data_IF_442810870860
#
_entry.id   IF_442810870860
#
_cell.length_a   1.000
_cell.length_b   1.000
_cell.length_c   1.000
_cell.angle_alpha   90.00
_cell.angle_beta   90.00
_cell.angle_gamma   90.00
#
_symmetry.space_group_name_H-M   'P 1'
#
loop_
_entity.id
_entity.type
_entity.pdbx_description
1 polymer ?
#
# COMPACT_ATOMS: atom_id res chain seq x y z
N UNK A 1 -32.43 -9.36 42.94
CA UNK A 1 -33.10 -8.92 41.21
C UNK A 1 -32.24 -8.10 40.85
N UNK A 2 -30.95 -7.67 40.84
CA UNK A 2 -30.19 -6.28 40.43
C UNK A 2 -28.76 -7.29 40.59
N UNK A 3 -28.50 -7.31 38.96
CA UNK A 3 -27.44 -7.64 38.39
C UNK A 3 -27.10 -8.58 37.14
N UNK A 4 -28.36 -8.84 36.87
CA UNK A 4 -28.54 -8.76 35.30
C UNK A 4 -28.41 -8.06 34.19
N UNK A 5 -28.54 -6.65 34.34
CA UNK A 5 -29.13 -5.27 33.55
C UNK A 5 -27.71 -5.04 33.26
N UNK A 6 -26.15 -5.13 33.80
CA UNK A 6 -25.03 -4.42 33.75
C UNK A 6 -24.20 -5.26 32.62
N UNK A 7 -24.21 -6.57 32.56
CA UNK A 7 -23.41 -7.34 31.94
C UNK A 7 -23.56 -7.09 30.12
N UNK A 8 -25.22 -6.96 29.68
CA UNK A 8 -25.35 -6.58 28.73
C UNK A 8 -25.29 -5.27 27.27
N UNK A 9 -24.47 -4.64 28.23
CA UNK A 9 -23.79 -3.17 27.94
C UNK A 9 -22.79 -3.19 27.28
N UNK A 10 -21.89 -4.35 27.57
CA UNK A 10 -20.25 -3.95 27.74
C UNK A 10 -19.97 -5.44 26.25
N UNK A 11 -20.92 -6.20 26.06
CA UNK A 11 -20.70 -7.18 24.79
C UNK A 11 -22.10 -6.88 23.65
N UNK A 12 -21.88 -5.80 23.31
CA UNK A 12 -22.63 -5.62 21.68
C UNK A 12 -21.62 -6.13 20.84
N UNK A 13 -20.47 -6.79 20.61
CA UNK A 13 -19.97 -7.50 19.40
C UNK A 13 -21.17 -8.46 18.63
N UNK A 14 -22.00 -7.14 17.99
CA UNK A 14 -22.55 -7.28 16.72
C UNK A 14 -22.08 -8.36 16.44
N UNK A 15 -22.71 -9.70 16.57
CA UNK A 15 -22.18 -10.49 15.58
C UNK A 15 -22.99 -10.46 13.89
N UNK A 16 -22.20 -9.46 13.04
CA UNK A 16 -22.73 -8.58 12.02
C UNK A 16 -23.09 -10.49 11.08
N UNK A 17 -24.10 -10.32 10.73
CA UNK A 17 -24.57 -11.77 9.57
C UNK A 17 -23.90 -12.16 8.42
N UNK A 18 -23.10 -12.83 8.00
CA UNK A 18 -22.18 -13.25 7.07
C UNK A 18 -22.99 -12.55 5.65
N UNK A 19 -23.14 -11.52 5.20
CA UNK A 19 -23.75 -11.02 3.86
C UNK A 19 -24.32 -9.57 4.16
N UNK A 20 -24.12 -8.97 5.16
CA UNK A 20 -23.62 -7.31 5.19
C UNK A 20 -22.51 -6.77 4.89
N UNK A 21 -22.37 -5.66 3.60
CA UNK A 21 -20.85 -4.96 3.55
C UNK A 21 -20.72 -4.19 5.08
N UNK A 22 -19.27 -3.24 4.86
CA UNK A 22 -18.81 -2.42 5.98
C UNK A 22 -19.51 -1.26 5.68
N UNK A 23 -20.43 -0.76 6.74
CA UNK A 23 -21.06 0.40 6.47
C UNK A 23 -20.25 1.70 7.33
N UNK A 24 -19.57 2.48 6.95
CA UNK A 24 -19.48 3.52 8.13
C UNK A 24 -20.24 3.98 8.91
N UNK A 25 -20.04 3.77 10.25
CA UNK A 25 -20.76 4.99 11.32
C UNK A 25 -20.25 6.43 11.40
N UNK A 26 -21.05 7.10 12.79
CA UNK A 26 -20.24 8.39 12.80
C UNK A 26 -18.50 8.53 13.16
N UNK A 27 -18.62 7.39 13.84
CA UNK A 27 -17.13 7.35 14.64
C UNK A 27 -16.31 6.91 13.17
N UNK A 28 -16.49 5.80 12.05
CA UNK A 28 -15.17 5.50 11.50
C UNK A 28 -15.61 6.77 10.50
N UNK A 29 -16.29 7.62 10.31
CA UNK A 29 -16.52 8.98 9.60
C UNK A 29 -15.20 9.99 10.11
N UNK A 30 -15.69 9.96 11.38
CA UNK A 30 -14.70 10.75 12.05
C UNK A 30 -13.01 10.27 12.54
N UNK A 31 -13.03 8.96 12.09
CA UNK A 31 -11.74 8.31 12.32
C UNK A 31 -11.04 8.39 10.35
N UNK A 32 -11.94 8.76 9.32
CA UNK A 32 -11.46 9.18 8.11
C UNK A 32 -10.48 10.48 8.27
N UNK A 33 -11.33 11.36 8.37
CA UNK A 33 -11.01 12.80 8.43
C UNK A 33 -9.61 12.93 9.55
N UNK A 34 -9.47 11.75 10.70
CA UNK A 34 -8.80 12.34 11.76
C UNK A 34 -7.51 11.09 11.60
N UNK A 35 -6.16 11.65 11.25
CA UNK A 35 -5.28 10.77 10.80
C UNK A 35 -4.63 9.31 11.93
N UNK A 36 -4.91 10.01 13.48
CA UNK A 36 -4.86 8.46 13.73
C UNK A 36 -6.07 7.44 13.81
N UNK A 37 -7.07 7.65 13.08
CA UNK A 37 -8.16 6.58 13.37
C UNK A 37 -7.95 6.13 12.31
N UNK A 38 -6.80 6.53 11.22
CA UNK A 38 -6.94 5.31 9.98
C UNK A 38 -6.27 4.16 10.13
N UNK A 39 -5.45 3.34 10.80
CA UNK A 39 -4.88 2.16 11.45
C UNK A 39 -6.31 1.92 12.23
N UNK A 40 -7.40 2.25 12.65
CA UNK A 40 -8.35 2.05 13.62
C UNK A 40 -9.48 1.26 12.61
N UNK A 41 -9.74 2.23 11.28
CA UNK A 41 -10.57 1.74 10.07
C UNK A 41 -10.09 0.64 10.15
N UNK A 42 -8.57 0.20 9.40
CA UNK A 42 -8.13 -0.83 8.56
C UNK A 42 -8.77 -2.08 9.99
N UNK A 43 -8.36 -1.95 11.42
CA UNK A 43 -8.71 -2.82 12.36
C UNK A 43 -9.95 -3.47 11.89
N UNK A 44 -10.82 -2.37 12.17
CA UNK A 44 -12.20 -2.42 12.30
C UNK A 44 -12.79 -3.35 10.85
N UNK A 45 -12.59 -2.82 10.23
CA UNK A 45 -12.95 -3.34 9.42
C UNK A 45 -12.55 -5.40 8.87
N UNK A 46 -11.50 -5.34 9.25
CA UNK A 46 -10.85 -6.33 9.61
C UNK A 46 -11.56 -7.34 10.39
N UNK A 47 -11.95 -7.10 11.81
CA UNK A 47 -12.52 -7.84 12.58
C UNK A 47 -13.99 -7.85 12.12
N UNK A 48 -14.47 -7.16 11.01
CA UNK A 48 -15.87 -7.08 10.52
C UNK A 48 -15.83 -8.40 9.35
N UNK A 49 -14.59 -8.89 8.96
CA UNK A 49 -14.84 -9.84 7.99
C UNK A 49 -14.04 -11.17 8.38
N UNK A 50 -13.45 -10.89 9.31
CA UNK A 50 -12.49 -12.15 10.13
C UNK A 50 -12.65 -12.28 11.15
N UNK A 51 -12.76 -13.65 12.15
CA UNK A 51 -12.64 -13.90 13.43
C UNK A 51 -11.11 -13.74 13.74
N UNK A 52 -10.54 -12.46 14.81
CA UNK A 52 -9.56 -11.87 15.02
C UNK A 52 -9.88 -12.00 16.60
N UNK A 53 -9.25 -12.98 17.11
CA UNK A 53 -9.55 -12.93 18.89
C UNK A 53 -8.20 -12.53 19.51
N UNK A 54 -7.29 -12.45 18.61
CA UNK A 54 -6.09 -12.12 18.91
C UNK A 54 -5.74 -10.14 18.78
N UNK A 55 -7.41 -10.19 18.33
CA UNK A 55 -7.45 -8.42 17.75
C UNK A 55 -7.47 -7.09 18.27
N UNK A 56 -8.28 -6.30 18.69
CA UNK A 56 -8.27 -4.46 18.80
C UNK A 56 -9.62 -4.93 19.77
N UNK A 57 -9.72 -4.05 21.17
CA UNK A 57 -10.90 -4.09 22.17
C UNK A 57 -11.12 -2.36 21.19
N UNK A 58 -12.73 -2.54 21.48
CA UNK A 58 -13.08 -0.98 21.60
C UNK A 58 -12.58 -0.19 22.23
N UNK A 59 -12.59 -0.33 23.91
CA UNK A 59 -11.25 0.67 24.55
C UNK A 59 -9.77 0.73 24.18
N UNK A 60 -8.96 0.01 23.05
CA UNK A 60 -8.54 0.25 22.83
C UNK A 60 -8.22 0.94 21.56
N UNK A 61 -8.95 1.33 21.00
CA UNK A 61 -9.18 1.95 20.06
C UNK A 61 -9.15 3.31 20.56
N UNK A 62 -10.09 3.66 21.34
CA UNK A 62 -10.03 5.17 22.18
C UNK A 62 -8.70 5.78 22.21
N UNK A 63 -7.65 4.73 22.69
CA UNK A 63 -6.54 5.06 22.84
C UNK A 63 -5.77 5.43 22.36
N UNK A 64 -6.17 5.03 20.89
CA UNK A 64 -5.33 5.31 19.49
C UNK A 64 -5.43 6.80 19.19
N UNK A 65 -6.25 7.39 19.88
CA UNK A 65 -6.67 8.89 19.71
C UNK A 65 -6.08 9.59 20.55
N UNK A 66 -5.02 9.44 21.27
CA UNK A 66 -4.42 10.56 22.31
C UNK A 66 -3.49 10.07 22.01
N UNK A 67 -2.62 11.67 22.26
CA UNK A 67 -0.93 11.03 22.49
C UNK A 67 -0.92 10.25 23.30
N UNK A 68 0.38 9.80 23.18
CA UNK A 68 0.70 8.49 23.49
C UNK A 68 0.32 7.06 23.77
N UNK A 69 -1.31 7.18 23.93
CA UNK A 69 -2.27 6.37 24.13
C UNK A 69 -1.85 4.93 23.39
N UNK A 70 -1.24 5.09 21.94
CA UNK A 70 -1.46 4.01 21.36
C UNK A 70 -0.26 2.81 22.60
N UNK A 71 0.74 3.59 23.37
CA UNK A 71 1.34 3.04 23.78
C UNK A 71 0.84 2.00 24.83
N UNK A 72 -0.09 2.73 25.66
CA UNK A 72 -1.02 1.95 26.21
C UNK A 72 -1.77 0.86 26.16
N UNK A 73 -2.46 1.11 24.68
CA UNK A 73 -3.16 0.36 24.16
C UNK A 73 -2.20 -1.05 23.77
N UNK A 74 -1.04 -0.79 23.20
CA UNK A 74 -0.31 -1.87 23.22
C UNK A 74 0.15 -3.02 24.29
N UNK A 75 0.29 -2.14 25.17
CA UNK A 75 0.78 -2.57 26.60
C UNK A 75 -0.50 -3.79 26.96
N UNK A 76 -1.70 -3.25 27.29
CA UNK A 76 -3.11 -3.65 27.47
C UNK A 76 -3.11 -5.01 26.83
N UNK A 77 -3.11 -5.15 25.16
CA UNK A 77 -3.05 -5.88 24.13
C UNK A 77 -2.45 -7.16 24.93
N UNK A 78 -0.92 -6.71 24.88
CA UNK A 78 -0.10 -7.80 25.16
C UNK A 78 -0.01 -8.17 26.40
N UNK A 79 -0.56 -7.66 27.58
CA UNK A 79 -0.80 -8.08 28.99
C UNK A 79 -2.51 -9.05 28.59
N UNK A 80 -3.24 -8.62 27.91
CA UNK A 80 -4.46 -9.95 27.58
C UNK A 80 -4.05 -10.86 26.77
N UNK A 81 -3.01 -10.71 26.20
CA UNK A 81 -1.98 -12.19 25.05
C UNK A 81 -1.20 -12.97 26.20
N UNK A 82 -1.23 -12.40 27.61
CA UNK A 82 -0.21 -13.33 28.16
C UNK A 82 0.78 -13.11 27.51
N UNK A 83 1.54 -12.14 27.55
CA UNK A 83 2.89 -11.61 27.47
C UNK A 83 3.03 -12.36 26.16
N UNK A 84 2.59 -12.84 24.96
CA UNK A 84 2.89 -13.44 23.69
C UNK A 84 2.70 -12.15 22.75
N UNK A 85 3.28 -12.20 21.32
CA UNK A 85 2.77 -11.69 20.34
C UNK A 85 1.73 -12.11 19.81
N UNK A 86 1.31 -11.09 18.82
CA UNK A 86 -0.30 -11.80 18.19
C UNK A 86 0.38 -12.69 17.41
N UNK A 87 -0.88 -13.97 17.18
CA UNK A 87 -0.09 -14.79 15.71
C UNK A 87 -0.50 -14.36 14.91
N UNK A 88 0.65 -15.65 14.00
CA UNK A 88 0.77 -15.30 12.53
C UNK A 88 0.12 -16.50 12.15
N UNK A 89 -0.87 -16.30 11.33
CA UNK A 89 -1.12 -17.20 10.78
C UNK A 89 -0.88 -17.13 9.24
N UNK A 90 -0.80 -18.03 8.37
CA UNK A 90 -0.68 -17.72 7.20
C UNK A 90 -1.76 -17.50 6.29
N UNK A 91 -2.26 -16.23 5.90
CA UNK A 91 -2.78 -15.75 4.93
C UNK A 91 -2.94 -15.70 3.02
N UNK A 92 -4.17 -16.72 3.17
CA UNK A 92 -4.09 -16.64 1.61
C UNK A 92 -4.58 -15.09 0.70
N UNK A 93 -4.40 -15.24 -0.80
CA UNK A 93 -4.84 -13.93 -0.81
C UNK A 93 -6.52 -14.11 -1.53
N UNK A 94 -7.44 -13.34 -0.64
CA UNK A 94 -8.42 -13.00 -0.78
C UNK A 94 -9.00 -11.85 -1.49
N UNK A 95 -9.45 -12.40 -3.30
CA UNK A 95 -10.29 -11.00 -3.57
C UNK A 95 -11.37 -10.87 -3.78
N UNK A 96 -12.11 -11.22 -2.57
CA UNK A 96 -13.44 -10.96 -2.53
C UNK A 96 -13.21 -9.77 -1.18
N UNK A 97 -12.41 -9.86 0.05
CA UNK A 97 -11.73 -9.08 1.24
C UNK A 97 -10.98 -7.87 0.28
N UNK A 98 -10.34 -8.18 -0.38
CA UNK A 98 -9.50 -7.06 -1.36
C UNK A 98 -10.34 -6.02 -1.97
N UNK A 99 -11.71 -6.72 -2.51
CA UNK A 99 -12.97 -6.13 -3.25
C UNK A 99 -13.32 -5.20 -2.33
N UNK A 100 -13.80 -5.72 -1.18
CA UNK A 100 -14.72 -5.12 -0.01
C UNK A 100 -13.49 -4.08 0.60
N UNK A 101 -12.64 -4.12 0.83
CA UNK A 101 -11.17 -3.21 1.25
C UNK A 101 -11.39 -2.12 0.29
N UNK A 102 -11.62 -2.25 -1.14
CA UNK A 102 -11.46 -1.60 -2.21
C UNK A 102 -13.00 -0.45 -1.90
N UNK A 103 -13.60 -1.47 -1.95
CA UNK A 103 -15.18 -0.31 -1.64
C UNK A 103 -15.09 0.49 -0.61
N UNK A 104 -15.20 -0.26 0.08
CA UNK A 104 -15.56 0.27 1.49
C UNK A 104 -14.22 1.36 2.34
N UNK A 105 -13.11 0.97 2.47
CA UNK A 105 -11.53 1.99 2.86
C UNK A 105 -11.53 3.03 1.87
N UNK A 106 -10.67 2.14 0.51
CA UNK A 106 -9.90 2.39 -0.18
C UNK A 106 -10.54 3.88 -1.13
N UNK A 107 -12.16 3.17 -1.39
CA UNK A 107 -12.74 4.27 -2.02
C UNK A 107 -12.96 5.87 -1.63
N UNK A 108 -13.64 5.92 0.11
CA UNK A 108 -13.92 6.83 0.20
C UNK A 108 -12.48 7.72 0.55
N UNK A 109 -11.19 7.37 1.03
CA UNK A 109 -10.21 7.73 1.15
C UNK A 109 -9.25 7.95 -0.61
N UNK A 110 -9.48 7.75 -1.54
CA UNK A 110 -8.95 7.75 -2.75
C UNK A 110 -10.06 8.95 -3.17
N UNK A 111 -11.46 9.01 -2.94
CA UNK A 111 -12.04 10.35 -3.46
C UNK A 111 -12.29 11.65 -2.39
N UNK A 112 -11.86 11.22 -1.42
CA UNK A 112 -11.63 12.52 -0.15
C UNK A 112 -10.24 13.35 0.22
N UNK A 113 -9.74 12.39 0.49
CA UNK A 113 -8.71 12.75 0.58
C UNK A 113 -7.46 12.72 -0.41
N UNK A 114 -7.22 11.63 -0.79
CA UNK A 114 -6.27 11.56 -1.87
C UNK A 114 -6.58 12.51 -3.30
N UNK A 115 -8.08 12.51 -3.30
CA UNK A 115 -8.60 12.49 -5.28
C UNK A 115 -8.22 12.45 -6.28
N UNK A 116 -7.73 10.66 -5.89
CA UNK A 116 -7.16 10.00 -6.94
C UNK A 116 -7.83 9.91 -8.20
N UNK A 117 -6.61 10.60 -9.10
CA UNK A 117 -7.75 9.93 -11.18
C UNK A 117 -7.12 9.48 -11.94
N UNK A 118 -7.20 8.50 -12.42
CA UNK A 118 -6.73 8.44 -13.63
C UNK A 118 -6.61 8.96 -14.87
N UNK A 119 -6.05 9.20 -15.57
CA UNK A 119 -5.78 10.05 -16.92
C UNK A 119 -5.00 9.24 -18.13
N UNK A 120 -5.41 9.42 -19.39
CA UNK A 120 -5.37 8.70 -20.61
C UNK A 120 -5.94 7.34 -20.25
N UNK A 121 -6.82 7.09 -19.88
CA UNK A 121 -7.65 5.81 -19.43
C UNK A 121 -7.56 5.14 -20.92
N UNK A 122 -7.87 5.59 -21.58
CA UNK A 122 -8.16 5.38 -23.07
C UNK A 122 -6.83 4.26 -23.88
N UNK A 123 -5.60 4.29 -23.40
CA UNK A 123 -4.31 3.25 -22.90
C UNK A 123 -4.46 1.83 -21.99
N UNK A 124 -5.45 1.78 -21.52
CA UNK A 124 -5.33 0.67 -20.82
C UNK A 124 -6.16 -0.16 -21.79
N UNK A 125 -5.06 -1.59 -22.01
CA UNK A 125 -5.83 -2.58 -22.88
C UNK A 125 -7.01 -3.71 -22.05
N UNK A 126 -7.74 -4.05 -23.34
CA UNK A 126 -8.84 -4.95 -23.14
C UNK A 126 -8.51 -5.35 -21.96
N UNK A 127 -7.51 -6.72 -21.74
CA UNK A 127 -7.50 -7.83 -20.62
C UNK A 127 -5.76 -8.72 -20.93
N UNK A 128 -5.56 -9.21 -20.08
CA UNK A 128 -4.46 -10.04 -20.11
C UNK A 128 -3.55 -9.94 -18.95
N UNK A 129 -2.40 -10.61 -18.78
CA UNK A 129 -1.22 -10.39 -17.10
C UNK A 129 -0.61 -9.24 -18.07
N UNK A 130 -0.07 -8.49 -17.29
CA UNK A 130 0.34 -7.01 -17.02
C UNK A 130 1.11 -6.84 -15.91
N UNK A 131 2.50 -6.29 -16.62
CA UNK A 131 3.28 -5.15 -15.64
C UNK A 131 2.68 -3.93 -15.56
N UNK A 132 2.22 -3.31 -14.67
CA UNK A 132 1.87 -2.09 -14.60
C UNK A 132 3.50 -1.55 -13.87
N UNK A 133 4.20 -0.61 -14.56
CA UNK A 133 5.37 0.01 -14.02
C UNK A 133 4.68 1.20 -13.63
N UNK A 134 5.44 1.53 -12.35
CA UNK A 134 4.87 3.10 -11.85
C UNK A 134 6.01 3.67 -11.29
N UNK A 135 6.36 4.66 -11.18
CA UNK A 135 7.48 5.37 -9.95
C UNK A 135 6.77 5.06 -8.92
N UNK A 136 7.32 5.52 -8.15
CA UNK A 136 6.93 4.84 -6.10
C UNK A 136 8.08 5.91 -5.51
N UNK A 137 7.00 6.62 -4.71
CA UNK A 137 7.81 8.09 -4.06
C UNK A 137 7.11 8.36 -2.26
N UNK A 138 8.28 8.41 -1.76
CA UNK A 138 7.50 9.11 -0.38
C UNK A 138 8.16 8.04 0.80
N UNK A 139 8.34 8.17 1.53
CA UNK A 139 9.19 7.34 3.09
C UNK A 139 8.17 6.87 3.68
N UNK A 140 6.86 6.44 3.38
CA UNK A 140 5.60 6.24 3.87
C UNK A 140 4.70 5.37 3.65
N UNK A 141 3.81 5.04 3.97
CA UNK A 141 2.66 3.91 3.76
C UNK A 141 2.13 4.27 2.47
N UNK A 142 2.48 2.62 1.30
CA UNK A 142 2.47 3.13 0.09
C UNK A 142 0.88 3.13 -0.69
N UNK A 143 0.69 4.56 -0.08
CA UNK A 143 -0.87 4.93 -0.44
C UNK A 143 -0.88 5.39 -2.36
N UNK A 144 0.32 5.62 -2.51
CA UNK A 144 0.32 5.61 -4.62
C UNK A 144 -0.19 4.53 -5.19
N UNK A 145 0.19 3.63 -4.70
CA UNK A 145 0.17 2.14 -5.28
C UNK A 145 -1.64 1.18 -4.60
N UNK A 146 -1.94 1.72 -3.30
CA UNK A 146 -2.97 1.33 -3.02
C UNK A 146 -4.36 2.35 -4.22
N UNK A 147 -3.98 3.50 -3.83
CA UNK A 147 -4.75 3.99 -4.93
C UNK A 147 -5.01 3.78 -6.63
N UNK A 148 -3.83 3.74 -7.65
CA UNK A 148 -3.44 2.89 -8.17
C UNK A 148 -4.18 1.94 -8.58
N UNK A 149 -4.43 0.50 -7.89
CA UNK A 149 -4.55 -0.46 -7.46
C UNK A 149 -6.15 -0.81 -7.60
N UNK A 150 -7.01 0.14 -6.44
CA UNK A 150 -8.27 0.28 -6.36
C UNK A 150 -8.46 1.09 -7.91
N UNK A 151 -8.39 2.25 -8.57
CA UNK A 151 -8.30 2.75 -9.50
C UNK A 151 -8.62 1.91 -11.03
N UNK A 152 -7.29 1.58 -11.06
CA UNK A 152 -7.37 0.27 -11.79
C UNK A 152 -8.71 -0.76 -11.98
N UNK A 153 -8.82 -1.59 -10.82
CA UNK A 153 -9.95 -2.25 -10.63
C UNK A 153 -11.42 -1.92 -10.63
N UNK A 154 -11.45 -1.03 -10.29
CA UNK A 154 -12.77 -0.18 -10.84
C UNK A 154 -12.64 0.48 -12.30
N UNK A 155 -11.71 0.65 -13.01
CA UNK A 155 -11.75 1.04 -14.54
C UNK A 155 -12.25 -0.22 -15.12
N UNK A 156 -11.93 -1.31 -14.57
CA UNK A 156 -11.69 -2.70 -15.70
C UNK A 156 -11.70 -3.77 -15.32
N UNK A 157 -12.41 -3.78 -13.70
CA UNK A 157 -12.73 -5.21 -12.69
C UNK A 157 -11.61 -6.17 -12.94
N UNK A 158 -9.98 -5.20 -12.82
CA UNK A 158 -8.74 -6.17 -12.72
C UNK A 158 -8.72 -6.34 -11.31
N UNK A 159 -8.15 -7.63 -11.19
CA UNK A 159 -7.85 -7.86 -9.52
C UNK A 159 -6.14 -7.59 -10.02
N UNK A 160 -5.73 -6.28 -9.15
CA UNK A 160 -4.39 -6.09 -9.11
C UNK A 160 -3.91 -6.35 -8.00
N UNK A 161 -2.21 -6.63 -8.22
CA UNK A 161 -1.34 -7.56 -6.77
C UNK A 161 -0.45 -6.58 -7.00
N UNK A 162 0.11 -5.59 -5.88
CA UNK A 162 1.11 -4.93 -6.20
C UNK A 162 2.33 -5.55 -5.31
N UNK A 163 3.49 -5.40 -5.79
CA UNK A 163 4.96 -6.17 -5.75
C UNK A 163 5.08 -5.32 -4.57
N UNK A 164 5.92 -6.05 -3.30
CA UNK A 164 6.27 -5.35 -2.43
C UNK A 164 7.26 -5.95 -1.45
N UNK A 165 8.19 -5.30 -0.97
CA UNK A 165 9.12 -6.08 -0.06
C UNK A 165 9.28 -6.89 0.88
N UNK A 166 9.88 -7.77 1.05
CA UNK A 166 9.43 -8.61 2.26
C UNK A 166 9.29 -8.39 3.85
N UNK A 167 10.43 -6.98 4.01
CA UNK A 167 9.77 -6.15 4.63
C UNK A 167 8.16 -5.99 5.21
N UNK A 168 7.19 -5.56 4.10
CA UNK A 168 6.74 -5.23 4.39
C UNK A 168 4.75 -6.35 4.94
N UNK A 169 5.79 -7.37 5.06
CA UNK A 169 4.94 -8.93 5.34
C UNK A 169 5.72 -8.89 6.66
N UNK A 170 6.88 -9.06 7.10
CA UNK A 170 7.43 -9.57 8.30
C UNK A 170 7.73 -8.62 9.29
N UNK A 171 7.71 -7.71 8.85
CA UNK A 171 8.64 -6.22 10.07
C UNK A 171 7.54 -6.30 11.06
N UNK A 172 8.65 -6.02 12.37
CA UNK A 172 7.72 -6.26 13.87
C UNK A 172 6.62 -5.85 13.74
N UNK A 173 7.03 -4.01 13.24
CA UNK A 173 6.10 -3.07 13.31
C UNK A 173 4.99 -3.05 12.65
N UNK A 174 4.88 -3.55 11.56
CA UNK A 174 3.60 -3.93 10.90
C UNK A 174 2.99 -5.06 11.61
N UNK A 175 3.38 -6.04 11.85
CA UNK A 175 2.73 -7.10 12.46
C UNK A 175 1.72 -6.51 13.88
N UNK A 176 2.64 -5.31 14.72
CA UNK A 176 1.64 -5.29 15.95
C UNK A 176 0.32 -3.99 15.37
N UNK A 177 0.51 -3.11 14.24
CA UNK A 177 0.05 -2.20 13.85
C UNK A 177 -1.45 -2.55 12.33
N UNK A 178 -0.32 -3.23 11.71
CA UNK A 178 -1.78 -4.02 10.75
C UNK A 178 -2.85 -5.27 11.44
N UNK A 179 -3.62 -5.39 10.53
CA UNK A 179 -4.46 -6.86 10.67
C UNK A 179 -3.13 -7.93 10.37
N UNK A 180 -3.49 -8.94 11.46
CA UNK A 180 -2.57 -10.12 10.52
C UNK A 180 -2.47 -10.63 9.47
N UNK A 181 -1.16 -10.22 8.36
CA UNK A 181 -1.09 -11.07 6.90
C UNK A 181 -2.11 -10.21 6.38
N UNK A 182 -2.44 -8.75 6.77
CA UNK A 182 -3.04 -8.15 5.68
C UNK A 182 -2.86 -7.44 4.23
N UNK A 183 -1.26 -7.89 4.25
CA UNK A 183 -0.30 -7.70 2.75
C UNK A 183 -0.60 -8.64 2.09
N UNK A 184 -0.76 -9.87 2.24
CA UNK A 184 -1.03 -11.38 2.07
C UNK A 184 -2.73 -11.42 1.18
N UNK A 185 -3.50 -10.55 2.47
CA UNK A 185 -5.04 -11.33 1.90
C UNK A 185 -5.47 -9.84 0.86
N UNK A 186 -4.50 -8.57 1.22
CA UNK A 186 -4.95 -7.86 -0.11
C UNK A 186 -4.01 -8.14 -1.36
N UNK A 187 -3.45 -9.15 -1.68
CA UNK A 187 -2.38 -9.56 -2.99
C UNK A 187 -1.81 -8.88 -2.99
N UNK A 188 -0.54 -8.80 -1.97
CA UNK A 188 0.63 -8.23 -2.02
C UNK A 188 1.43 -9.28 -2.47
N UNK A 189 2.52 -9.52 -3.37
CA UNK A 189 3.00 -10.33 -3.74
C UNK A 189 4.27 -10.00 -3.50
N UNK A 190 5.33 -10.94 -2.73
CA UNK A 190 6.35 -10.37 -2.31
C UNK A 190 7.53 -10.34 -3.66
N UNK A 191 8.03 -9.43 -3.40
CA UNK A 191 9.46 -9.16 -3.93
C UNK A 191 10.47 -10.31 -4.66
N UNK A 192 10.13 -11.59 -4.55
CA UNK A 192 10.67 -13.05 -4.71
C UNK A 192 10.35 -13.36 -6.45
N UNK A 193 11.66 -14.41 -7.23
CA UNK A 193 11.17 -14.56 -8.22
C UNK A 193 9.80 -15.63 -8.35
N UNK A 194 10.01 -16.48 -7.03
CA UNK A 194 9.03 -17.72 -7.22
C UNK A 194 7.59 -17.32 -7.13
N UNK A 195 7.66 -16.27 -6.26
CA UNK A 195 6.01 -15.40 -5.73
C UNK A 195 5.83 -14.67 -7.07
N UNK A 196 6.57 -14.45 -7.63
CA UNK A 196 6.46 -13.47 -9.41
C UNK A 196 5.55 -14.71 -10.33
N UNK A 197 6.42 -15.74 -10.43
CA UNK A 197 6.02 -16.45 -11.34
C UNK A 197 4.72 -17.38 -11.14
N UNK A 198 4.30 -17.29 -9.94
CA UNK A 198 3.23 -18.25 -9.56
C UNK A 198 2.15 -16.59 -9.69
N UNK A 199 2.25 -15.74 -9.78
CA UNK A 199 1.48 -14.55 -9.51
C UNK A 199 1.26 -14.51 -11.21
N UNK A 200 2.14 -14.38 -12.23
CA UNK A 200 2.02 -14.70 -13.07
C UNK A 200 1.34 -15.54 -14.12
N UNK A 201 1.62 -16.82 -13.83
CA UNK A 201 1.07 -18.27 -14.21
C UNK A 201 -0.54 -18.03 -13.44
N UNK A 202 -1.17 -17.53 -13.02
CA UNK A 202 -2.51 -17.20 -12.87
C UNK A 202 -3.24 -15.70 -13.32
N UNK A 203 -2.36 -14.91 -14.61
CA UNK A 203 -2.75 -14.62 -15.26
C UNK A 203 -2.90 -12.94 -14.92
N UNK A 204 -2.43 -12.42 -13.59
CA UNK A 204 -2.78 -11.47 -13.01
C UNK A 204 -1.94 -10.30 -13.81
N UNK A 205 -2.92 -9.18 -12.93
CA UNK A 205 -2.11 -7.58 -13.21
C UNK A 205 -0.93 -7.02 -11.93
N UNK A 206 0.39 -7.03 -12.58
CA UNK A 206 1.22 -7.12 -11.38
C UNK A 206 1.50 -5.19 -11.40
N UNK A 207 1.62 -4.96 -9.78
CA UNK A 207 2.00 -3.28 -10.24
C UNK A 207 3.34 -3.56 -9.49
N UNK A 208 4.05 -2.64 -9.95
CA UNK A 208 5.44 -2.74 -10.07
C UNK A 208 6.17 -1.61 -9.59
N UNK A 209 7.23 -1.14 -9.27
CA UNK A 209 7.48 -0.23 -8.59
C UNK A 209 8.91 -0.13 -9.19
N UNK A 210 9.74 0.59 -10.59
CA UNK A 210 10.99 -0.18 -11.43
C UNK A 210 12.19 0.58 -10.47
N UNK A 211 11.55 1.71 -9.56
CA UNK A 211 12.79 2.40 -8.92
C UNK A 211 12.98 1.32 -7.92
N UNK A 212 12.37 0.48 -7.45
CA UNK A 212 12.39 0.01 -6.24
C UNK A 212 12.62 0.73 -4.88
N UNK A 213 13.60 0.41 -3.75
CA UNK A 213 13.23 1.35 -2.52
C UNK A 213 14.58 2.77 -2.36
N UNK A 214 14.82 3.01 -4.10
CA UNK A 214 15.39 3.93 -4.33
C UNK A 214 14.46 5.16 -4.61
N UNK A 215 13.08 4.69 -5.00
CA UNK A 215 12.04 5.70 -4.85
C UNK A 215 12.23 6.63 -3.86
N UNK A 216 11.16 5.78 -2.81
CA UNK A 216 11.26 6.24 -2.03
C UNK A 216 12.45 6.93 -0.84
N UNK A 217 13.60 6.77 -1.27
CA UNK A 217 14.65 6.55 -0.58
C UNK A 217 15.44 7.84 -0.85
N UNK A 218 14.86 8.95 -2.22
CA UNK A 218 15.24 9.82 -2.15
C UNK A 218 14.78 11.36 -1.40
N UNK A 219 13.72 11.44 -0.92
CA UNK A 219 12.98 12.50 -0.06
C UNK A 219 12.61 13.19 -1.07
N UNK A 220 11.61 14.33 -0.15
CA UNK A 220 11.54 15.08 -0.67
C UNK A 220 12.08 16.14 -1.45
N UNK A 221 13.09 16.27 -0.80
CA UNK A 221 14.63 17.44 -1.99
C UNK A 221 14.08 16.91 -3.31
N UNK A 222 13.97 15.80 -3.62
CA UNK A 222 14.12 14.83 -4.97
C UNK A 222 12.71 14.63 -5.59
N UNK A 223 12.24 14.95 -4.92
CA UNK A 223 10.19 15.06 -5.82
C UNK A 223 10.71 15.05 -7.14
N UNK A 224 9.85 14.58 -8.26
CA UNK A 224 9.32 14.20 -9.39
C UNK A 224 11.08 14.12 -9.82
N UNK A 225 12.32 13.27 -9.38
CA UNK A 225 13.51 13.48 -10.08
C UNK A 225 13.10 11.27 -10.11
N UNK A 226 13.21 11.14 -11.11
CA UNK A 226 13.03 9.40 -11.41
C UNK A 226 14.53 8.92 -10.91
N UNK A 227 14.38 7.82 -9.79
CA UNK A 227 16.01 6.97 -10.02
C UNK A 227 15.90 5.95 -10.83
N UNK A 228 17.28 5.61 -10.88
CA UNK A 228 17.56 4.61 -11.98
C UNK A 228 16.75 3.30 -11.65
N UNK A 229 16.41 2.57 -12.83
CA UNK A 229 15.10 1.58 -12.60
C UNK A 229 15.85 0.38 -12.55
N UNK A 230 15.59 -0.18 -12.16
CA UNK A 230 16.11 -1.90 -11.95
C UNK A 230 15.86 -2.81 -13.06
N UNK A 231 16.70 -3.65 -13.87
CA UNK A 231 16.37 -4.16 -15.03
C UNK A 231 15.42 -5.55 -14.70
N UNK A 232 14.74 -6.34 -13.58
CA UNK A 232 14.22 -7.19 -13.45
C UNK A 232 13.07 -7.17 -14.03
N UNK A 233 11.98 -6.08 -14.01
CA UNK A 233 10.90 -5.72 -14.81
C UNK A 233 10.74 -5.98 -16.43
N UNK A 234 11.95 -5.97 -17.09
CA UNK A 234 12.53 -6.00 -18.77
C UNK A 234 12.68 -7.26 -18.58
N UNK A 235 13.48 -7.94 -17.90
CA UNK A 235 13.85 -9.33 -17.84
C UNK A 235 12.13 -10.40 -18.14
N UNK A 236 11.42 -9.65 -17.04
CA UNK A 236 10.34 -10.77 -16.67
C UNK A 236 9.53 -10.55 -17.67
N UNK A 237 9.28 -8.80 -18.25
CA UNK A 237 8.53 -9.17 -19.62
C UNK A 237 9.02 -9.84 -20.19
N UNK A 238 10.31 -10.06 -21.06
CA UNK A 238 10.59 -11.01 -21.81
C UNK A 238 10.13 -11.85 -21.92
N UNK A 239 10.75 -13.03 -20.45
CA UNK A 239 10.95 -13.88 -20.41
C UNK A 239 9.43 -14.34 -20.25
N UNK A 240 8.45 -14.24 -19.87
CA UNK A 240 7.04 -14.06 -20.01
C UNK A 240 6.06 -13.83 -20.52
N UNK A 241 6.80 -13.05 -21.39
CA UNK A 241 6.29 -12.26 -23.21
C UNK A 241 4.97 -11.57 -22.44
N UNK A 242 5.35 -10.50 -21.28
CA UNK A 242 4.07 -9.70 -20.85
C UNK A 242 4.19 -8.62 -21.24
N UNK A 243 3.49 -7.94 -21.81
CA UNK A 243 3.70 -6.48 -21.89
C UNK A 243 3.61 -5.46 -20.86
N UNK A 244 4.75 -4.48 -20.83
CA UNK A 244 4.54 -3.37 -19.71
C UNK A 244 3.68 -2.34 -20.01
N UNK A 245 2.88 -1.54 -18.92
CA UNK A 245 2.29 -0.48 -18.88
C UNK A 245 2.37 0.64 -18.23
N UNK A 246 3.41 1.10 -18.44
CA UNK A 246 3.75 2.37 -17.64
C UNK A 246 2.97 3.41 -17.45
N UNK A 247 3.17 4.30 -15.98
CA UNK A 247 2.39 4.92 -15.24
C UNK A 247 3.26 5.96 -14.39
N UNK A 248 2.73 6.97 -14.53
CA UNK A 248 3.51 8.19 -14.28
C UNK A 248 2.40 8.72 -13.16
N UNK A 249 2.60 8.70 -11.70
CA UNK A 249 2.48 9.36 -10.61
C UNK A 249 2.70 10.17 -10.00
N UNK A 250 2.04 11.64 -10.51
CA UNK A 250 1.96 13.13 -9.81
C UNK A 250 1.15 13.29 -8.56
N UNK A 251 2.30 13.74 -7.50
CA UNK A 251 1.86 13.96 -6.18
C UNK A 251 2.19 12.83 -5.05
N UNK A 252 3.03 11.77 -5.68
CA UNK A 252 3.49 10.69 -4.75
C UNK A 252 4.30 11.21 -3.85
N UNK A 253 5.32 11.82 -3.90
CA UNK A 253 6.07 12.43 -3.01
C UNK A 253 5.01 13.16 -2.12
N UNK A 254 4.46 13.96 -2.30
CA UNK A 254 3.47 14.82 -0.92
C UNK A 254 2.65 14.20 -0.15
N UNK A 255 2.25 12.47 -0.23
CA UNK A 255 2.21 12.18 0.93
C UNK A 255 3.12 11.81 2.19
N UNK A 256 4.72 12.31 1.92
CA UNK A 256 5.31 12.74 3.03
C UNK A 256 6.33 13.72 2.73
N UNK A 257 6.00 15.32 2.84
CA UNK A 257 6.28 16.16 2.51
C UNK A 257 7.58 16.50 3.56
N UNK A 258 8.65 16.76 2.96
CA UNK A 258 9.51 17.30 3.72
C UNK A 258 11.03 16.45 4.40
N UNK A 259 10.03 14.72 4.05
CA UNK A 259 10.61 13.52 4.40
C UNK A 259 12.45 13.71 3.92
N UNK A 260 13.45 13.67 4.58
CA UNK A 260 14.42 13.50 4.46
C UNK A 260 15.12 12.35 5.45
N UNK A 261 15.96 11.22 4.28
CA UNK A 261 16.26 10.28 5.14
C UNK A 261 17.58 10.28 5.75
N UNK A 262 17.89 9.95 7.20
CA UNK A 262 18.32 9.95 7.71
C UNK A 262 19.50 8.87 7.96
N UNK A 263 20.24 8.39 6.57
CA UNK A 263 20.94 7.45 6.60
C UNK A 263 22.11 6.53 7.56
N UNK A 264 22.78 7.62 8.42
CA UNK A 264 23.70 7.40 9.42
C UNK A 264 23.23 6.56 10.42
N UNK A 265 21.75 6.98 10.74
CA UNK A 265 21.05 5.94 11.90
C UNK A 265 20.07 5.26 11.57
N UNK A 266 19.72 4.99 10.20
CA UNK A 266 19.51 3.81 9.09
C UNK A 266 19.94 2.98 9.20
N UNK A 267 20.88 2.66 9.02
CA UNK A 267 21.89 1.68 8.92
C UNK A 267 22.23 1.39 10.10
N UNK A 268 22.61 2.07 11.80
CA UNK A 268 22.46 1.62 12.60
C UNK A 268 21.29 0.97 13.68
N UNK A 269 20.54 1.10 12.83
CA UNK A 269 19.20 0.32 13.27
C UNK A 269 18.57 -0.65 12.20
N UNK A 270 19.03 -0.92 11.59
CA UNK A 270 18.67 -1.70 9.94
C UNK A 270 17.58 -1.83 9.32
N UNK A 271 16.96 -0.49 9.54
CA UNK A 271 15.25 -0.43 9.13
C UNK A 271 15.94 0.18 7.27
N UNK A 272 15.17 -0.16 6.32
CA UNK A 272 14.89 0.34 5.06
C UNK A 272 14.71 1.87 4.59
N UNK A 273 14.53 2.76 5.75
CA UNK A 273 14.51 4.06 5.50
C UNK A 273 14.30 4.55 7.06
N UNK A 274 15.18 6.11 7.18
CA UNK A 274 14.77 6.41 8.86
C UNK A 274 14.70 8.36 8.38
N UNK A 275 12.60 8.41 7.96
CA UNK A 275 12.57 9.86 7.90
C UNK A 275 12.28 10.86 8.99
N UNK A 276 13.00 11.93 8.94
CA UNK A 276 13.26 12.82 9.34
C UNK A 276 12.01 13.67 8.70
N UNK A 277 11.35 14.10 9.47
CA UNK A 277 10.38 15.05 9.03
C UNK A 277 9.07 15.60 10.24
N UNK A 278 8.29 16.52 9.69
CA UNK A 278 7.38 16.85 10.73
C UNK A 278 5.86 15.53 11.34
N UNK A 279 5.92 14.78 9.69
CA UNK A 279 5.07 13.24 10.19
C UNK A 279 5.47 12.63 11.06
N UNK A 280 6.87 12.74 11.59
CA UNK A 280 8.21 11.35 12.10
C UNK A 280 7.61 12.18 13.51
N UNK A 281 7.38 13.66 13.79
CA UNK A 281 6.92 13.63 15.27
C UNK A 281 5.83 13.33 15.39
N UNK A 282 4.57 13.35 14.66
CA UNK A 282 3.25 12.90 14.96
C UNK A 282 3.06 11.79 14.97
N UNK A 283 3.97 10.83 14.19
CA UNK A 283 3.65 8.90 14.70
C UNK A 283 5.00 9.36 15.95
N UNK A 284 5.40 9.65 16.50
CA UNK A 284 6.19 9.39 17.89
C UNK A 284 4.66 10.25 19.12
N UNK A 285 4.00 10.70 19.07
CA UNK A 285 2.92 11.16 19.76
C UNK A 285 1.52 10.15 19.58
N UNK A 286 1.92 9.96 17.76
CA UNK A 286 0.55 8.73 17.69
C UNK A 286 0.99 8.09 16.66
N UNK A 287 1.78 6.82 17.32
CA UNK A 287 2.10 5.93 16.48
C UNK A 287 0.89 4.61 15.59
N UNK A 288 -0.61 5.21 15.72
CA UNK A 288 -1.61 4.77 15.20
C UNK A 288 -1.34 5.56 13.85
N UNK A 289 -0.75 6.95 13.39
CA UNK A 289 -0.62 7.43 12.38
C UNK A 289 0.40 6.64 11.45
N UNK A 290 0.84 5.41 11.49
CA UNK A 290 2.11 4.85 10.64
C UNK A 290 1.70 4.29 9.53
N UNK A 291 0.00 4.58 9.14
CA UNK A 291 -0.31 4.27 7.98
C UNK A 291 -0.70 5.61 6.90
N UNK A 292 -0.64 6.95 7.88
CA UNK A 292 -1.43 7.63 7.77
C UNK A 292 -0.49 8.59 6.49
N UNK A 293 -0.83 9.20 5.77
CA UNK A 293 -0.28 10.11 4.62
C UNK A 293 -1.01 11.59 4.49
N UNK A 294 0.15 12.64 4.09
CA UNK A 294 -0.44 13.83 3.82
C UNK A 294 -1.11 14.10 3.19
N UNK A 295 -2.68 14.98 3.15
CA UNK A 295 -3.17 15.13 2.28
C UNK A 295 -3.03 15.40 0.74
N UNK A 296 -3.20 14.96 -0.45
CA UNK A 296 -2.69 15.45 -1.94
C UNK A 296 -3.50 15.21 -3.09
N UNK A 297 -2.99 15.36 -4.30
CA UNK A 297 -3.66 14.87 -5.14
C UNK A 297 -2.78 14.06 -6.06
N UNK A 298 -3.30 12.95 -6.44
CA UNK A 298 -2.52 11.48 -6.54
C UNK A 298 -3.17 11.56 -7.79
N UNK A 299 -2.22 11.87 -9.23
CA UNK A 299 -2.84 11.80 -10.72
C UNK A 299 -1.89 10.96 -11.65
N UNK A 300 -2.58 10.12 -11.90
CA UNK A 300 -1.99 8.58 -12.77
C UNK A 300 -1.78 8.49 -14.20
N UNK A 301 -0.98 9.23 -15.06
CA UNK A 301 -0.93 9.25 -16.18
C UNK A 301 -0.49 7.97 -16.81
N UNK A 302 -1.29 7.68 -17.89
CA UNK A 302 -1.26 6.11 -18.48
C UNK A 302 -0.56 6.36 -19.81
N UNK A 303 0.93 5.65 -19.78
CA UNK A 303 1.55 5.96 -21.18
C UNK A 303 0.88 4.29 -21.84
N UNK A 304 0.88 4.66 -23.58
CA UNK A 304 1.21 3.14 -24.32
C UNK A 304 1.18 2.70 -23.87
N UNK A 305 0.63 1.41 -24.00
CA UNK A 305 1.53 -0.01 -23.82
C UNK A 305 2.73 -0.52 -24.76
N UNK A 306 3.52 -0.70 -23.61
CA UNK A 306 4.99 -1.35 -24.07
C UNK A 306 4.49 -2.74 -24.24
N UNK A 307 4.57 -3.42 -25.46
CA UNK A 307 4.90 -4.57 -25.76
C UNK A 307 5.72 -5.10 -25.44
N UNK A 308 5.40 -6.69 -25.08
CA UNK A 308 6.63 -7.62 -25.13
C UNK A 308 7.54 -8.00 -26.42
N UNK A 309 8.71 -7.08 -26.89
CA UNK A 309 9.51 -7.19 -28.08
C UNK A 309 9.27 -8.79 -28.43
N UNK A 310 8.74 -9.32 -29.16
CA UNK A 310 8.45 -10.36 -30.46
C UNK A 310 9.33 -10.50 -31.38
N UNK A 311 10.60 -9.65 -30.56
CA UNK A 311 12.21 -10.25 -31.22
C UNK A 311 13.15 -10.97 -31.15
N UNK A 312 13.00 -11.81 -31.92
CA UNK A 312 14.50 -12.97 -32.35
C UNK A 312 15.76 -12.79 -31.80
N UNK A 313 15.79 -12.74 -30.34
CA UNK A 313 16.74 -12.39 -29.38
C UNK A 313 16.64 -12.90 -28.06
N UNK A 314 16.49 -14.34 -28.07
CA UNK A 314 16.95 -15.20 -26.94
C UNK A 314 18.66 -15.30 -26.18
N UNK A 315 19.30 -13.79 -26.53
CA UNK A 315 20.42 -13.48 -26.36
C UNK A 315 20.85 -11.69 -25.88
N UNK A 316 19.46 -10.58 -25.44
CA UNK A 316 19.66 -9.83 -25.56
C UNK A 316 20.12 -10.10 -23.74
N UNK A 317 21.43 -9.66 -24.01
CA UNK A 317 22.47 -9.49 -22.69
C UNK A 317 21.88 -9.17 -21.54
N UNK A 318 22.20 -8.69 -20.07
CA UNK A 318 21.68 -7.93 -18.96
C UNK A 318 21.65 -6.46 -19.73
N UNK A 319 22.91 -6.13 -19.94
CA UNK A 319 23.15 -4.64 -20.56
C UNK A 319 21.91 -4.11 -21.89
N UNK A 320 21.34 -4.83 -22.55
CA UNK A 320 20.44 -4.58 -23.35
C UNK A 320 19.38 -4.25 -22.39
N UNK A 321 18.68 -4.78 -21.14
CA UNK A 321 17.39 -5.21 -20.79
C UNK A 321 17.70 -3.72 -19.67
N UNK A 322 19.03 -3.37 -19.70
CA UNK A 322 19.22 -2.62 -18.42
C UNK A 322 18.99 -0.97 -19.57
N UNK A 323 19.68 -0.74 -20.60
CA UNK A 323 19.47 0.27 -21.39
C UNK A 323 17.86 0.56 -21.68
N UNK A 324 17.28 -0.60 -21.61
CA UNK A 324 15.71 -0.51 -21.94
C UNK A 324 15.03 0.00 -20.80
N UNK A 325 15.25 -0.43 -19.71
CA UNK A 325 14.84 0.04 -19.04
C UNK A 325 14.95 1.57 -18.36
N UNK A 326 16.74 2.08 -18.61
CA UNK A 326 16.36 3.18 -18.71
C UNK A 326 16.32 4.01 -19.34
N UNK A 327 15.56 3.39 -20.64
CA UNK A 327 15.21 4.14 -21.86
C UNK A 327 14.09 4.85 -21.30
N UNK A 328 13.35 3.84 -20.50
CA UNK A 328 11.48 4.22 -20.06
C UNK A 328 12.08 4.63 -19.22
N UNK A 329 12.88 4.84 -17.84
CA UNK A 329 12.88 6.02 -17.17
C UNK A 329 13.19 7.26 -17.91
N UNK A 330 13.88 7.78 -18.60
CA UNK A 330 13.97 8.94 -18.88
C UNK A 330 12.79 9.20 -19.77
N UNK A 331 12.22 8.31 -20.81
CA UNK A 331 11.01 8.87 -21.38
C UNK A 331 9.85 9.35 -20.31
N UNK A 332 10.05 8.75 -19.42
CA UNK A 332 9.28 8.76 -18.01
C UNK A 332 9.52 9.95 -16.90
N UNK A 333 10.61 10.43 -17.22
CA UNK A 333 11.22 11.50 -16.74
C UNK A 333 10.85 13.20 -17.20
N UNK A 334 10.78 12.51 -18.50
CA UNK A 334 10.53 14.16 -19.78
C UNK A 334 9.00 14.24 -19.80
N UNK A 335 7.92 12.93 -19.65
CA UNK A 335 6.76 13.14 -18.91
C UNK A 335 6.16 13.48 -17.96
N UNK A 336 6.95 13.58 -16.78
CA UNK A 336 7.08 14.28 -15.37
C UNK A 336 7.14 15.83 -15.46
N UNK A 337 8.38 15.79 -16.31
CA UNK A 337 8.58 17.53 -16.84
C UNK A 337 7.74 18.24 -17.14
N UNK A 338 6.96 17.61 -18.49
CA UNK A 338 6.20 18.39 -19.03
C UNK A 338 4.69 17.97 -18.39
N UNK A 339 4.26 17.22 -17.53
CA UNK A 339 3.25 17.60 -16.51
C UNK A 339 3.04 18.57 -15.64
N UNK A 340 4.38 19.04 -15.17
CA UNK A 340 4.85 19.67 -13.94
C UNK A 340 4.64 20.93 -14.92
N UNK A 341 5.15 21.58 -15.86
CA UNK A 341 5.13 22.38 -16.73
C UNK A 341 4.02 23.11 -17.07
N UNK A 342 2.65 22.30 -16.92
CA UNK A 342 1.24 22.22 -17.44
C UNK A 342 0.39 22.90 -16.05
N UNK A 343 1.00 22.42 -14.68
CA UNK A 343 0.53 22.65 -13.36
C UNK A 343 0.76 23.61 -12.64
#
# INVERSE_FOLDING_TARGET
>A
MINQHSENLLNSQQENAPGEGYIFNWFDWFCLWYPPGWLILFNRHWQHYHTDPDGWNWLEYGLFLIPGGFYLALLSRWLRLGFRSPRKEVGEFDPKYQQAFGKEILAPIVKYYFRGELQQVKNLPSTGPLIVAMNHAGMCFPWDFLTLAYLLSEAKGWVVQPIASPTLFEHPWVIWWLPPQWSQVLGGVRAELDDFEDALAQGKILLYAPEGIRGPLKGWRRRYQLEKFHVSFIQLSDRYHIPILPVVCIGSESLHPWAINFTKLQRLVKLPFLPLSPLMFALLLFPSTGVWAMRTRLRYFISPLQPAELNNHSKKGRAAAYQQAQQLREKLQLQINQFLAKS
#
